data_IF_965291797328
#
_entry.id   IF_965291797328
#
_cell.length_a   1.000
_cell.length_b   1.000
_cell.length_c   1.000
_cell.angle_alpha   90.00
_cell.angle_beta   90.00
_cell.angle_gamma   90.00
#
_symmetry.space_group_name_H-M   'P 1'
#
loop_
_entity.id
_entity.type
_entity.pdbx_description
1 polymer ?
#
# COMPACT_ATOMS: atom_id res chain seq x y z
N UNK A 1 -8.26 -18.14 -13.23
CA UNK A 1 -7.75 -16.74 -13.17
C UNK A 1 -8.78 -15.90 -12.49
N UNK A 2 -9.85 -16.08 -12.07
CA UNK A 2 -10.20 -15.09 -11.12
C UNK A 2 -10.51 -15.27 -9.64
N UNK A 3 -9.58 -16.45 -9.43
CA UNK A 3 -9.63 -16.96 -7.88
C UNK A 3 -8.47 -16.21 -7.43
N UNK A 4 -7.35 -16.19 -8.23
CA UNK A 4 -6.29 -15.36 -7.42
C UNK A 4 -6.62 -13.91 -7.57
N UNK A 5 -7.23 -13.35 -8.33
CA UNK A 5 -7.89 -11.82 -8.11
C UNK A 5 -8.17 -11.74 -7.23
N UNK A 6 -8.90 -12.28 -6.53
CA UNK A 6 -10.04 -12.50 -5.21
C UNK A 6 -9.57 -12.56 -4.16
N UNK A 7 -8.23 -13.27 -4.00
CA UNK A 7 -7.34 -14.01 -2.95
C UNK A 7 -6.47 -12.17 -2.37
N UNK A 8 -6.26 -11.64 -3.71
CA UNK A 8 -5.52 -10.70 -3.68
C UNK A 8 -5.84 -9.41 -3.07
N UNK A 9 -7.33 -8.90 -3.49
CA UNK A 9 -8.50 -7.77 -3.35
C UNK A 9 -8.66 -8.04 -1.24
N UNK A 10 -8.54 -9.47 -0.97
CA UNK A 10 -9.21 -10.10 0.58
C UNK A 10 -8.03 -9.64 1.06
N UNK A 11 -6.58 -9.94 0.49
CA UNK A 11 -5.09 -9.71 1.66
C UNK A 11 -5.14 -8.26 1.30
N UNK A 12 -5.34 -7.77 0.57
CA UNK A 12 -4.99 -5.68 0.77
C UNK A 12 -6.13 -5.62 1.63
N UNK A 13 -7.47 -5.87 1.71
CA UNK A 13 -8.49 -4.98 2.47
C UNK A 13 -7.98 -5.62 3.95
N UNK A 14 -7.45 -7.16 3.89
CA UNK A 14 -6.95 -7.51 5.61
C UNK A 14 -5.60 -6.51 6.28
N UNK A 15 -5.20 -5.94 5.12
CA UNK A 15 -4.22 -5.32 5.65
C UNK A 15 -4.49 -3.85 6.07
N UNK A 16 -5.46 -3.42 5.23
CA UNK A 16 -5.53 -1.85 5.31
C UNK A 16 -6.53 -2.00 6.77
N UNK A 17 -7.25 -2.80 7.18
CA UNK A 17 -8.12 -2.96 8.02
C UNK A 17 -7.13 -2.97 9.59
N UNK A 18 -6.28 -3.79 9.36
CA UNK A 18 -5.31 -3.72 10.41
C UNK A 18 -4.36 -2.26 10.95
N UNK A 19 -4.09 -1.63 9.38
CA UNK A 19 -3.35 -0.43 9.58
C UNK A 19 -4.40 0.64 9.65
N UNK A 20 -5.85 0.51 9.65
CA UNK A 20 -7.08 1.40 10.36
C UNK A 20 -6.83 1.13 11.93
N UNK A 21 -6.79 0.04 12.59
CA UNK A 21 -6.56 0.04 13.95
C UNK A 21 -5.80 0.33 14.52
N UNK A 22 -4.49 0.31 13.78
CA UNK A 22 -3.10 1.07 14.12
C UNK A 22 -3.45 2.68 14.27
N UNK A 23 -3.95 3.22 13.16
CA UNK A 23 -4.52 4.46 13.36
C UNK A 23 -5.22 4.89 14.68
N UNK A 24 -6.06 4.29 14.56
CA UNK A 24 -7.17 4.36 15.95
C UNK A 24 -6.27 4.39 17.61
N UNK A 25 -5.21 3.19 17.27
CA UNK A 25 -4.19 2.96 18.00
C UNK A 25 -3.25 4.23 18.67
N UNK A 26 -2.88 4.88 17.69
CA UNK A 26 -2.28 6.34 17.66
C UNK A 26 -2.98 7.21 18.25
N UNK A 27 -3.85 7.57 17.57
CA UNK A 27 -5.13 8.59 18.10
C UNK A 27 -5.07 8.37 19.68
N UNK A 28 -5.82 6.76 20.23
CA UNK A 28 -5.59 6.92 21.72
C UNK A 28 -4.66 7.43 22.47
N UNK A 29 -3.39 6.93 21.82
CA UNK A 29 -2.05 7.70 22.60
C UNK A 29 -1.62 8.65 22.64
N UNK A 30 -1.78 9.46 21.69
CA UNK A 30 -2.24 11.15 21.91
C UNK A 30 -3.23 11.64 22.85
N UNK A 31 -4.08 10.97 22.62
CA UNK A 31 -5.34 11.22 23.84
C UNK A 31 -4.84 11.11 24.93
N UNK A 32 -4.35 9.69 25.10
CA UNK A 32 -3.80 9.70 26.99
C UNK A 32 -2.57 9.99 26.82
N UNK A 33 -1.84 10.88 26.32
CA UNK A 33 -0.69 11.91 26.68
C UNK A 33 0.68 10.69 26.49
N UNK A 34 0.37 9.67 26.04
CA UNK A 34 1.45 8.80 26.06
C UNK A 34 3.14 9.33 25.14
N UNK A 35 3.84 8.59 25.63
CA UNK A 35 5.42 9.02 25.75
C UNK A 35 5.50 9.16 23.66
N UNK A 36 6.29 10.67 23.60
CA UNK A 36 6.37 10.84 22.12
C UNK A 36 6.80 9.30 21.29
N UNK A 37 8.23 8.86 22.29
CA UNK A 37 8.77 7.46 21.02
C UNK A 37 8.41 6.84 21.01
N UNK A 38 7.15 6.13 21.98
CA UNK A 38 6.30 5.16 21.06
C UNK A 38 5.37 5.06 20.63
N UNK A 39 4.53 6.92 20.21
CA UNK A 39 4.41 7.34 19.11
C UNK A 39 4.86 6.61 18.50
N UNK A 40 6.32 7.44 17.46
CA UNK A 40 6.47 7.44 16.66
C UNK A 40 7.02 5.97 16.33
N UNK A 41 7.33 4.83 17.18
CA UNK A 41 7.63 3.72 16.60
C UNK A 41 5.91 3.06 15.74
N UNK A 42 5.13 3.44 16.62
CA UNK A 42 3.90 3.06 15.83
C UNK A 42 3.67 3.64 14.51
N UNK A 43 3.86 5.09 14.42
CA UNK A 43 4.15 5.59 12.90
C UNK A 43 4.84 4.94 11.68
N UNK A 44 6.10 4.60 12.72
CA UNK A 44 7.12 4.01 11.49
C UNK A 44 6.47 2.62 11.40
N UNK A 45 5.85 1.56 12.41
CA UNK A 45 5.09 0.24 11.80
C UNK A 45 4.46 0.57 11.25
N UNK A 46 3.36 1.63 10.90
CA UNK A 46 2.49 2.11 10.07
C UNK A 46 2.81 2.26 8.55
N UNK A 47 3.55 2.90 8.71
CA UNK A 47 5.03 3.40 7.22
C UNK A 47 4.77 2.23 6.68
N UNK A 48 5.71 1.16 7.52
CA UNK A 48 6.51 -0.19 7.01
C UNK A 48 5.19 -1.15 6.15
N UNK A 49 3.82 -0.85 7.45
CA UNK A 49 2.48 -1.61 7.00
C UNK A 49 2.04 -0.89 5.61
N UNK A 50 1.87 0.32 5.10
CA UNK A 50 1.55 0.82 4.16
C UNK A 50 2.68 1.14 3.09
N UNK A 51 3.61 0.73 3.04
CA UNK A 51 4.14 0.45 2.16
C UNK A 51 4.51 -1.36 1.73
N UNK A 52 4.34 -2.18 2.53
CA UNK A 52 3.77 -3.41 2.11
C UNK A 52 2.63 -3.07 1.14
N UNK A 53 1.36 -2.43 2.06
CA UNK A 53 0.17 -2.37 0.92
C UNK A 53 0.33 -2.20 -0.83
N UNK A 54 1.24 -0.85 -0.78
CA UNK A 54 1.43 0.15 -1.88
C UNK A 54 2.39 -0.58 -2.95
N UNK A 55 3.29 -2.10 -2.19
CA UNK A 55 4.27 -2.78 -3.08
C UNK A 55 3.02 -4.15 -3.97
N UNK A 56 2.04 -4.19 -3.03
CA UNK A 56 0.96 -5.15 -3.61
C UNK A 56 -0.03 -4.37 -4.45
N UNK A 57 -0.14 -3.41 -4.86
CA UNK A 57 -1.07 -2.40 -5.51
C UNK A 57 -0.09 -2.27 -6.90
N UNK A 58 0.77 -1.70 -6.45
CA UNK A 58 1.88 -1.44 -7.90
C UNK A 58 2.67 -2.88 -8.35
N UNK A 59 2.00 -4.05 -7.96
CA UNK A 59 2.45 -5.18 -8.34
C UNK A 59 1.37 -5.24 -9.50
N UNK A 60 0.53 -5.32 -8.92
CA UNK A 60 -1.07 -5.56 -9.76
C UNK A 60 -1.20 -5.02 -10.86
N UNK A 61 -0.95 -3.21 -10.47
CA UNK A 61 -0.42 -2.35 -11.40
C UNK A 61 0.28 -2.45 -12.90
N UNK A 62 1.62 -2.90 -12.39
CA UNK A 62 2.36 -3.46 -13.44
C UNK A 62 2.26 -4.61 -14.12
N UNK A 63 1.27 -5.86 -13.49
CA UNK A 63 0.98 -6.75 -14.49
C UNK A 63 0.05 -6.16 -15.10
N UNK A 64 -0.86 -5.55 -15.08
CA UNK A 64 -1.93 -5.01 -15.69
C UNK A 64 -1.51 -4.20 -17.12
N UNK A 65 -0.61 -3.52 -16.67
CA UNK A 65 -0.03 -2.15 -17.72
C UNK A 65 0.28 -3.35 -18.47
N UNK A 66 0.95 -4.45 -18.60
CA UNK A 66 2.02 -5.28 -19.27
C UNK A 66 0.79 -6.46 -19.79
N UNK A 67 -0.01 -6.97 -19.33
CA UNK A 67 -1.11 -8.12 -19.75
C UNK A 67 -1.93 -7.57 -19.93
N UNK A 68 -3.13 -6.10 -20.43
CA UNK A 68 -4.02 -6.18 -20.69
C UNK A 68 -4.48 -5.04 -21.69
N UNK A 69 -2.83 -4.12 -22.03
CA UNK A 69 -3.23 -3.35 -22.88
C UNK A 69 -3.36 -2.94 -24.41
N UNK A 70 -3.95 -2.45 -25.08
CA UNK A 70 -3.86 -1.35 -26.62
C UNK A 70 -2.59 -1.06 -26.37
N UNK A 71 -2.20 -0.35 -25.61
CA UNK A 71 -1.04 0.79 -25.65
C UNK A 71 -0.17 -0.10 -26.04
N UNK A 72 0.47 1.24 -26.86
CA UNK A 72 2.16 0.72 -27.06
C UNK A 72 2.92 0.98 -25.88
N UNK A 73 3.98 -0.23 -26.15
CA UNK A 73 4.58 -0.58 -25.26
C UNK A 73 5.44 0.16 -24.37
N UNK A 74 5.97 1.60 -24.84
CA UNK A 74 6.38 2.61 -24.76
C UNK A 74 5.69 3.47 -23.65
N UNK A 75 4.20 3.41 -23.91
CA UNK A 75 3.44 4.41 -23.09
C UNK A 75 3.36 4.07 -21.91
N UNK A 76 3.07 1.96 -21.57
CA UNK A 76 2.98 1.27 -20.76
C UNK A 76 4.12 1.56 -19.75
N UNK A 77 5.22 1.57 -20.22
CA UNK A 77 6.50 1.85 -19.75
C UNK A 77 6.30 2.81 -18.80
N UNK A 78 6.44 4.20 -19.73
CA UNK A 78 6.19 5.73 -19.29
C UNK A 78 4.95 5.50 -17.93
N UNK A 79 4.10 5.01 -17.76
CA UNK A 79 3.04 5.46 -16.55
C UNK A 79 3.79 4.55 -16.07
N UNK A 80 3.87 3.68 -15.88
CA UNK A 80 5.00 2.12 -14.92
C UNK A 80 5.75 3.35 -14.22
N UNK A 81 6.65 3.58 -15.24
CA UNK A 81 8.16 4.66 -14.04
C UNK A 81 7.28 5.54 -13.51
N UNK A 82 6.34 6.02 -13.76
CA UNK A 82 5.72 7.68 -12.97
C UNK A 82 5.46 7.21 -11.78
N UNK A 83 4.40 6.16 -12.04
CA UNK A 83 3.70 5.44 -10.97
C UNK A 83 4.61 4.89 -9.65
N UNK A 84 5.54 4.03 -10.47
CA UNK A 84 6.77 3.35 -9.37
C UNK A 84 7.36 5.10 -9.03
N UNK A 85 8.05 6.13 -9.40
CA UNK A 85 8.97 7.46 -8.93
C UNK A 85 7.52 8.11 -8.24
N UNK A 86 6.21 8.27 -8.31
CA UNK A 86 5.53 8.67 -7.27
C UNK A 86 5.44 7.53 -5.91
N UNK A 87 5.56 6.45 -5.98
CA UNK A 87 5.23 5.88 -5.14
C UNK A 87 6.95 5.86 -3.81
N UNK A 88 7.82 5.79 -4.45
CA UNK A 88 9.07 6.17 -3.86
C UNK A 88 9.28 7.08 -3.17
N UNK A 89 8.82 8.76 -2.99
CA UNK A 89 8.93 9.50 -2.43
C UNK A 89 8.12 9.23 -1.26
#
# INVERSE_FOLDING_TARGET
MENQKKDAKKDIQTRLRRIEGQVKGIEKMVENECCCRDVLIQIAAIRAAMNKVGGLVLENYAKQCFLGGDKEKDEAIEDLVSTFTMFMK
#
